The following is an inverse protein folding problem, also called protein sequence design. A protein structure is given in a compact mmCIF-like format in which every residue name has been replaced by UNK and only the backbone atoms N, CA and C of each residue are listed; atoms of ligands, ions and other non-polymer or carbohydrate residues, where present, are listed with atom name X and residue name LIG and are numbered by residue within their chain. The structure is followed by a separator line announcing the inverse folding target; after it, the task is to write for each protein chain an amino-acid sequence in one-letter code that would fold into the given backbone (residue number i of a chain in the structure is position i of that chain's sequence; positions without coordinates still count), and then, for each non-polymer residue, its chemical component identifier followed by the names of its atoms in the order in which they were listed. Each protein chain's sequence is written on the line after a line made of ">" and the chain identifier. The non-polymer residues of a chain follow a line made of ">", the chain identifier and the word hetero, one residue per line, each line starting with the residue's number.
data_IF_284635351108
#
_entry.id   IF_284635351108
#
_cell.length_a   1.000
_cell.length_b   1.000
_cell.length_c   1.000
_cell.angle_alpha   90.00
_cell.angle_beta   90.00
_cell.angle_gamma   90.00
#
_symmetry.space_group_name_H-M   'P 1'
#
loop_
_entity.id
_entity.type
_entity.pdbx_description
1 polymer ?
#
# COMPACT_ATOMS: atom_id res chain seq x y z
N UNK A 1 7.88 -14.22 -19.12
CA UNK A 1 7.11 -15.46 -17.70
C UNK A 1 6.17 -15.17 -17.21
N UNK A 2 4.97 -15.35 -16.58
CA UNK A 2 4.26 -14.06 -15.87
C UNK A 2 4.35 -15.20 -14.59
N UNK A 3 4.76 -14.02 -13.71
CA UNK A 3 5.01 -14.79 -12.18
C UNK A 3 3.86 -15.19 -11.43
N UNK A 4 3.64 -16.30 -10.70
CA UNK A 4 2.20 -16.72 -10.18
C UNK A 4 2.16 -16.26 -8.78
N UNK A 5 1.05 -15.73 -8.25
CA UNK A 5 1.50 -15.49 -6.90
C UNK A 5 0.27 -16.62 -6.56
N UNK A 6 0.83 -17.21 -5.09
CA UNK A 6 -0.23 -18.45 -4.27
C UNK A 6 -1.12 -17.28 -3.04
N UNK A 7 -2.15 -17.48 -3.73
CA UNK A 7 -3.39 -16.58 -2.64
C UNK A 7 -4.50 -17.69 -1.83
N UNK A 8 -4.21 -17.56 -0.40
CA UNK A 8 -5.27 -18.34 0.56
C UNK A 8 -6.84 -17.78 0.74
N UNK A 9 -7.64 -18.31 0.61
CA UNK A 9 -8.87 -17.67 0.50
C UNK A 9 -9.52 -18.25 1.99
N UNK A 10 -9.33 -17.02 2.51
CA UNK A 10 -9.71 -17.28 4.41
C UNK A 10 -11.22 -17.33 4.35
N UNK A 11 -11.66 -16.24 3.11
CA UNK A 11 -13.57 -16.10 3.41
C UNK A 11 -13.61 -16.90 2.03
N UNK A 12 -14.05 -17.69 1.94
CA UNK A 12 -14.78 -18.58 0.56
C UNK A 12 -15.63 -17.52 -0.07
N UNK A 13 -16.85 -16.97 0.69
CA UNK A 13 -17.40 -15.89 0.20
C UNK A 13 -16.91 -14.53 -0.29
N UNK A 14 -16.18 -14.59 -0.46
CA UNK A 14 -15.70 -13.13 -1.04
C UNK A 14 -14.69 -13.69 -2.73
N UNK A 15 -14.64 -12.65 -3.70
CA UNK A 15 -14.15 -12.91 -4.90
C UNK A 15 -12.67 -13.13 -4.72
N UNK A 16 -11.94 -14.18 -5.55
CA UNK A 16 -9.92 -13.80 -5.30
C UNK A 16 -10.10 -12.39 -5.87
N UNK A 17 -8.86 -11.94 -5.68
CA UNK A 17 -8.40 -10.53 -6.21
C UNK A 17 -8.50 -10.28 -7.45
N UNK A 18 -8.58 -9.59 -8.15
CA UNK A 18 -8.72 -9.26 -9.43
C UNK A 18 -8.66 -7.91 -10.42
N UNK A 19 -7.69 -8.24 -11.63
CA UNK A 19 -7.67 -6.85 -12.40
C UNK A 19 -8.82 -6.51 -12.81
N UNK A 20 -9.11 -5.27 -12.63
CA UNK A 20 -10.42 -4.61 -13.55
C UNK A 20 -10.74 -4.75 -14.74
N UNK A 21 -9.01 -4.06 -15.48
CA UNK A 21 -9.32 -4.40 -16.76
C UNK A 21 -7.18 -4.62 -16.90
N UNK A 22 -7.49 -5.73 -18.05
CA UNK A 22 -5.92 -6.01 -18.75
C UNK A 22 -5.14 -5.07 -19.08
N UNK A 23 -3.88 -5.55 -17.89
CA UNK A 23 -2.78 -4.33 -17.47
C UNK A 23 -2.42 -3.72 -16.63
N UNK A 24 -3.58 -3.55 -15.91
CA UNK A 24 -3.91 -3.05 -14.59
C UNK A 24 -2.56 -3.46 -13.48
N UNK A 25 -1.68 -2.74 -12.73
CA UNK A 25 -0.84 -3.28 -11.97
C UNK A 25 -0.98 -3.70 -11.09
N UNK A 26 -2.40 -2.96 -10.35
CA UNK A 26 -3.17 -3.42 -9.03
C UNK A 26 -3.90 -4.96 -9.13
N UNK A 27 -4.03 -5.27 -8.08
CA UNK A 27 -5.66 -6.55 -8.06
C UNK A 27 -6.48 -5.52 -6.45
N UNK A 28 -7.44 -5.67 -6.60
CA UNK A 28 -8.36 -4.91 -6.13
C UNK A 28 -8.76 -6.39 -4.72
N UNK A 29 -8.47 -5.67 -3.44
CA UNK A 29 -8.95 -5.92 -2.30
C UNK A 29 -10.25 -5.88 -1.69
N UNK A 30 -10.88 -6.81 -1.44
CA UNK A 30 -12.25 -6.44 -1.04
C UNK A 30 -12.55 -6.45 0.86
N UNK A 31 -13.26 -6.15 1.35
CA UNK A 31 -13.78 -5.88 2.41
C UNK A 31 -13.90 -7.30 3.14
N UNK A 32 -13.65 -7.78 4.05
CA UNK A 32 -14.32 -8.95 4.32
C UNK A 32 -15.62 -9.22 5.78
N UNK A 33 -16.03 -7.64 6.07
CA UNK A 33 -16.52 -7.17 7.23
C UNK A 33 -17.23 -6.14 6.53
N UNK A 34 -18.53 -5.32 7.31
CA UNK A 34 -18.96 -4.23 7.28
C UNK A 34 -18.23 -3.19 8.36
N UNK A 35 -18.10 -2.21 8.19
CA UNK A 35 -17.48 -1.05 9.11
C UNK A 35 -17.77 0.70 8.54
N UNK A 36 -18.45 1.00 9.86
CA UNK A 36 -18.51 2.54 9.47
C UNK A 36 -17.26 3.30 10.48
N UNK A 37 -16.47 4.00 9.64
CA UNK A 37 -15.53 5.27 9.76
C UNK A 37 -15.77 6.46 9.76
N UNK A 38 -16.32 6.95 11.44
CA UNK A 38 -16.34 8.39 11.53
C UNK A 38 -15.51 9.27 11.34
N UNK A 39 -16.01 10.67 10.31
CA UNK A 39 -14.39 11.34 10.27
C UNK A 39 -13.31 11.47 11.06
N UNK A 40 -12.59 11.26 10.61
CA UNK A 40 -11.06 11.11 11.47
C UNK A 40 -10.61 9.70 11.64
N UNK A 41 -11.40 9.09 11.78
CA UNK A 41 -11.59 7.56 12.74
C UNK A 41 -11.13 6.57 11.45
N UNK A 42 -10.14 5.52 12.04
CA UNK A 42 -9.67 4.74 11.45
C UNK A 42 -10.12 2.98 11.98
N UNK A 43 -10.12 2.19 11.20
CA UNK A 43 -10.23 0.92 11.15
C UNK A 43 -9.30 -0.25 10.52
N UNK A 44 -9.04 -1.69 11.38
CA UNK A 44 -8.19 -2.44 10.51
C UNK A 44 -9.15 -3.29 10.45
N UNK A 45 -9.41 -3.52 8.88
CA UNK A 45 -9.94 -4.47 8.11
C UNK A 45 -9.64 -5.46 7.60
N UNK A 46 -10.51 -6.80 7.88
CA UNK A 46 -9.46 -7.83 6.73
C UNK A 46 -10.00 -8.02 5.39
N UNK A 47 -9.42 -8.90 5.10
CA UNK A 47 -9.61 -8.85 3.22
C UNK A 47 -10.31 -10.23 2.97
N UNK A 48 -10.18 -11.34 3.82
CA UNK A 48 -10.62 -12.37 4.02
C UNK A 48 -9.38 -13.73 3.16
N UNK A 49 -8.22 -12.90 2.33
CA UNK A 49 -7.17 -13.69 2.07
C UNK A 49 -5.91 -13.49 2.54
N UNK A 50 -5.22 -14.41 2.32
CA UNK A 50 -3.45 -14.40 2.77
C UNK A 50 -2.50 -14.91 1.90
N UNK A 51 -1.87 -14.34 1.39
CA UNK A 51 -0.81 -14.41 0.03
C UNK A 51 0.95 -14.96 0.66
N UNK A 52 1.28 -15.50 -0.47
CA UNK A 52 2.47 -16.08 -0.26
C UNK A 52 3.59 -14.93 -1.27
N UNK A 53 4.26 -13.65 -0.35
CA UNK A 53 4.92 -13.52 -1.85
C UNK A 53 6.35 -13.78 -2.11
N UNK A 54 6.67 -13.97 -3.06
CA UNK A 54 7.94 -14.55 -3.08
C UNK A 54 9.71 -13.58 -2.60
N UNK A 55 10.26 -14.56 -2.40
CA UNK A 55 12.15 -13.73 -2.08
C UNK A 55 12.30 -12.90 -3.34
N UNK A 56 12.51 -11.80 -2.88
CA UNK A 56 13.03 -10.54 -3.97
C UNK A 56 12.31 -9.97 -4.57
N UNK A 57 10.62 -10.26 -3.82
CA UNK A 57 9.44 -9.36 -4.17
C UNK A 57 8.82 -8.80 -2.80
N UNK A 58 8.24 -7.30 -2.88
CA UNK A 58 7.16 -7.12 -1.86
C UNK A 58 5.97 -7.00 -2.16
N UNK A 59 4.89 -7.42 -1.82
CA UNK A 59 3.17 -6.83 -1.74
C UNK A 59 3.24 -5.58 -1.20
N UNK A 60 2.81 -4.71 -2.26
CA UNK A 60 2.46 -3.27 -1.47
C UNK A 60 0.61 -2.82 -1.32
N UNK A 61 0.16 -2.81 -0.48
CA UNK A 61 -1.50 -2.67 -0.77
C UNK A 61 -1.55 -0.43 -0.57
N UNK A 62 -2.19 -0.49 -1.45
CA UNK A 62 -2.48 1.14 -1.87
C UNK A 62 -3.97 1.41 -2.21
N UNK A 63 -4.65 2.79 -1.65
CA UNK A 63 -5.29 3.23 -1.67
C UNK A 63 -5.63 2.96 -3.20
N UNK A 64 -7.41 2.79 -3.26
CA UNK A 64 -7.98 3.14 -4.14
C UNK A 64 -8.29 4.77 -4.79
N UNK A 65 -7.53 5.12 -6.04
CA UNK A 65 -7.61 6.57 -6.43
C UNK A 65 -9.21 7.19 -6.00
N UNK A 66 -10.11 6.35 -6.91
CA UNK A 66 -11.50 6.98 -6.55
C UNK A 66 -12.31 7.07 -5.16
N UNK A 67 -11.82 6.05 -4.41
CA UNK A 67 -12.39 6.25 -3.08
C UNK A 67 -11.81 7.43 -1.99
N UNK A 68 -10.03 7.44 -2.30
CA UNK A 68 -9.53 8.38 -1.77
C UNK A 68 -10.04 10.00 -2.70
N UNK A 69 -10.18 10.25 -3.99
CA UNK A 69 -10.50 11.72 -4.29
C UNK A 69 -11.76 11.55 -3.91
N UNK A 70 -13.29 10.73 -3.88
CA UNK A 70 -14.60 11.30 -4.09
C UNK A 70 -15.17 11.13 -2.52
N UNK A 71 -14.48 10.47 -1.62
CA UNK A 71 -15.21 9.90 0.11
C UNK A 71 -13.73 10.37 1.17
N UNK A 72 -12.47 10.50 0.78
CA UNK A 72 -11.49 10.79 1.50
C UNK A 72 -10.91 9.33 2.49
N UNK A 73 -11.27 8.46 1.65
CA UNK A 73 -10.76 7.10 2.30
C UNK A 73 -9.45 7.01 1.44
N UNK A 74 -9.11 6.29 2.60
CA UNK A 74 -7.13 5.97 2.13
C UNK A 74 -6.78 5.21 3.87
N UNK A 75 -5.26 5.17 3.58
CA UNK A 75 -4.87 4.21 4.01
C UNK A 75 -3.70 4.84 4.91
N UNK A 76 -3.82 4.37 6.33
CA UNK A 76 -2.96 5.02 7.51
C UNK A 76 -1.51 4.84 7.01
N UNK A 77 -1.07 3.50 7.16
CA UNK A 77 0.41 3.31 6.74
C UNK A 77 0.37 2.79 5.20
N UNK A 78 0.14 3.88 4.18
CA UNK A 78 0.40 3.48 2.68
C UNK A 78 1.58 4.15 2.35
N UNK A 79 2.06 2.94 1.51
CA UNK A 79 1.86 1.86 0.98
C UNK A 79 1.82 0.99 2.17
N UNK A 80 1.09 -0.24 3.11
CA UNK A 80 1.19 -1.17 3.44
C UNK A 80 2.15 -2.12 2.87
N UNK A 81 2.75 -2.71 3.58
CA UNK A 81 4.11 -3.26 3.09
C UNK A 81 3.71 -5.05 3.19
N UNK A 82 3.81 -5.74 2.75
CA UNK A 82 3.50 -7.36 3.10
C UNK A 82 5.06 -8.06 2.76
N UNK A 83 5.89 -8.35 3.47
CA UNK A 83 7.26 -8.98 3.07
C UNK A 83 6.80 -10.73 2.77
N UNK A 84 7.75 -11.39 2.51
CA UNK A 84 8.04 -12.41 1.50
C UNK A 84 7.60 -13.87 2.74
N UNK A 85 7.91 -13.10 4.13
CA UNK A 85 7.85 -14.02 4.97
C UNK A 85 6.63 -14.27 5.61
N UNK A 86 5.48 -13.37 4.99
CA UNK A 86 4.19 -12.99 6.10
C UNK A 86 3.39 -14.07 5.29
N UNK A 87 2.52 -14.49 5.86
CA UNK A 87 1.29 -16.02 5.54
C UNK A 87 0.14 -15.07 6.04
N UNK A 88 0.00 -14.54 7.29
CA UNK A 88 -1.01 -13.94 8.05
C UNK A 88 -2.28 -13.29 6.81
N UNK A 89 -3.20 -12.88 7.22
CA UNK A 89 -4.37 -12.46 6.62
C UNK A 89 -3.83 -11.03 6.38
N UNK A 90 -4.09 -10.65 5.43
CA UNK A 90 -3.67 -9.23 4.65
C UNK A 90 -4.91 -8.07 4.95
N UNK A 91 -4.91 -6.95 5.76
CA UNK A 91 -5.74 -6.22 6.44
C UNK A 91 -5.47 -5.26 6.21
N UNK A 92 -5.97 -4.08 5.88
CA UNK A 92 -5.70 -2.95 5.51
C UNK A 92 -6.30 -1.91 6.61
N UNK A 93 -5.64 -1.08 7.04
CA UNK A 93 -5.41 -0.03 8.22
C UNK A 93 -6.45 1.41 7.17
N UNK A 94 -7.74 1.36 7.18
CA UNK A 94 -8.24 2.17 6.48
C UNK A 94 -8.78 3.49 7.36
N UNK A 95 -8.40 4.49 6.58
CA UNK A 95 -8.85 5.92 7.48
C UNK A 95 -9.26 7.02 6.42
N UNK A 96 -10.52 7.53 7.31
CA UNK A 96 -11.25 8.31 6.80
C UNK A 96 -10.84 10.22 6.87
N UNK A 97 -10.59 10.41 6.09
CA UNK A 97 -10.18 11.64 6.05
C UNK A 97 -11.09 13.00 5.03
N UNK A 98 -12.46 12.27 5.38
CA UNK A 98 -13.14 13.58 5.23
C UNK A 98 -13.99 14.09 6.37
N UNK A 99 -13.64 15.27 6.70
CA UNK A 99 -14.05 16.17 8.18
C UNK A 99 -15.20 16.29 8.38
N UNK A 100 -16.05 15.47 8.04
CA UNK A 100 -17.73 15.85 8.47
C UNK A 100 -18.38 14.67 8.18
N UNK A 101 -17.98 13.91 7.07
CA UNK A 101 -19.21 12.67 6.25
C UNK A 101 -18.42 11.24 6.87
N UNK A 102 -19.60 10.31 7.86
CA UNK A 102 -18.83 9.20 7.94
C UNK A 102 -18.74 8.03 6.39
N UNK A 103 -17.72 7.41 6.76
CA UNK A 103 -17.84 6.43 5.13
C UNK A 103 -18.25 4.45 5.83
N UNK A 104 -19.25 4.57 5.21
CA UNK A 104 -20.08 3.05 5.56
C UNK A 104 -18.83 2.14 4.31
N UNK A 105 -18.82 1.45 4.73
CA UNK A 105 -18.15 0.33 4.00
C UNK A 105 -18.70 -1.06 4.11
N UNK A 106 -19.10 -1.79 3.28
CA UNK A 106 -19.90 -3.30 3.66
C UNK A 106 -18.80 -4.37 3.02
N UNK A 107 -19.19 -5.65 3.53
CA UNK A 107 -18.67 -6.38 2.98
C UNK A 107 -18.49 -6.85 1.77
N UNK A 108 -17.45 -7.36 0.92
CA UNK A 108 -17.57 -6.76 -0.78
C UNK A 108 -17.36 -5.56 -1.15
N UNK A 109 -17.08 -4.70 -0.44
CA UNK A 109 -16.52 -3.63 -1.35
C UNK A 109 -15.10 -3.58 -1.42
N UNK A 110 -15.18 -2.83 -2.88
CA UNK A 110 -13.37 -2.93 -2.91
C UNK A 110 -12.90 -1.80 -2.28
N UNK A 111 -11.73 -2.36 -1.53
CA UNK A 111 -11.39 -0.82 -0.08
C UNK A 111 -9.79 -0.60 -0.54
N UNK A 112 -9.38 -1.95 -1.04
CA UNK A 112 -7.49 -1.27 -1.88
C UNK A 112 -6.87 -1.43 -2.52
N UNK A 113 -5.91 -2.18 -3.07
CA UNK A 113 -5.39 -2.47 -4.08
C UNK A 113 -4.36 -3.03 -3.73
N UNK A 114 -3.84 -4.23 -4.26
CA UNK A 114 -2.31 -5.11 -3.96
C UNK A 114 -1.26 -5.12 -5.21
N UNK A 115 -0.31 -4.22 -5.25
CA UNK A 115 0.43 -4.43 -6.30
C UNK A 115 1.80 -5.75 -5.62
N UNK A 116 2.30 -6.24 -6.76
CA UNK A 116 3.62 -6.95 -6.51
C UNK A 116 4.55 -6.35 -7.56
N UNK A 117 5.83 -6.16 -6.85
CA UNK A 117 6.89 -6.02 -7.65
C UNK A 117 8.14 -6.60 -6.87
N UNK A 118 8.83 -6.31 -7.86
CA UNK A 118 10.63 -6.46 -7.35
C UNK A 118 11.22 -5.72 -6.16
N UNK A 119 11.92 -6.03 -5.45
CA UNK A 119 12.21 -5.31 -4.34
C UNK A 119 14.19 -5.90 -3.99
N UNK A 120 14.51 -4.79 -3.77
CA UNK A 120 16.33 -4.81 -3.62
C UNK A 120 16.19 -5.07 -1.98
N UNK A 121 17.20 -6.17 -1.68
CA UNK A 121 17.57 -6.81 -0.18
C UNK A 121 18.58 -5.86 -0.52
N UNK A 122 19.01 -4.95 0.20
CA UNK A 122 20.22 -4.62 0.32
C UNK A 122 20.81 -4.36 1.58
N UNK A 123 22.06 -4.89 1.75
CA UNK A 123 23.22 -5.12 3.58
C UNK A 123 23.58 -3.91 3.42
N UNK A 124 22.98 -2.86 4.83
CA UNK A 124 23.50 -1.73 5.42
C UNK A 124 24.66 -1.62 5.96
N UNK A 125 25.77 -1.21 5.16
CA UNK A 125 27.04 -0.77 5.53
C UNK A 125 26.83 0.73 5.82
N UNK A 126 28.14 0.20 7.20
CA UNK A 126 27.81 1.56 7.94
C UNK A 126 29.22 2.20 7.44
N UNK A 127 29.28 3.35 7.32
CA UNK A 127 30.46 4.59 7.27
C UNK A 127 30.57 5.79 7.98
N UNK A 128 32.07 6.20 7.81
CA UNK A 128 32.03 7.30 8.95
C UNK A 128 31.48 8.29 8.29
N UNK A 129 31.90 8.73 7.08
CA UNK A 129 30.78 9.78 6.12
C UNK A 129 30.80 9.59 4.65
N UNK A 130 30.36 10.60 3.53
CA UNK A 130 29.97 9.77 2.54
C UNK A 130 31.49 10.82 1.84
N UNK A 131 32.03 11.20 1.86
CA UNK A 131 33.44 11.78 1.69
C UNK A 131 34.36 10.97 1.23
N UNK A 132 34.47 10.06 2.62
CA UNK A 132 35.16 8.86 3.05
C UNK A 132 35.32 8.04 2.31
N UNK A 133 34.17 7.59 2.28
CA UNK A 133 33.31 6.50 1.05
C UNK A 133 33.37 6.83 -0.21
N UNK A 134 33.69 8.01 -0.41
CA UNK A 134 33.70 8.33 -2.16
C UNK A 134 32.57 8.43 -2.81
N UNK A 135 31.04 9.12 -1.87
CA UNK A 135 29.81 8.95 -2.41
C UNK A 135 29.32 10.36 -2.69
N UNK A 136 30.47 11.62 -1.96
CA UNK A 136 29.37 12.78 -1.60
C UNK A 136 29.66 13.56 -3.02
N UNK A 137 30.30 13.26 -4.13
CA UNK A 137 29.88 13.88 -5.42
C UNK A 137 27.88 13.74 -6.22
N UNK A 138 27.50 14.28 -5.49
CA UNK A 138 26.32 14.96 -6.26
C UNK A 138 25.72 16.59 -6.20
N UNK A 139 25.19 16.85 -6.82
CA UNK A 139 25.08 18.00 -7.24
C UNK A 139 23.70 18.67 -6.35
N UNK A 140 22.87 17.41 -5.72
CA UNK A 140 21.68 17.70 -4.98
C UNK A 140 22.36 17.86 -3.46
N UNK A 141 23.63 17.29 -3.05
CA UNK A 141 24.20 17.03 -1.27
C UNK A 141 22.78 16.70 -0.54
N UNK A 142 22.78 17.91 0.29
CA UNK A 142 21.88 17.72 1.75
C UNK A 142 20.35 18.31 1.21
N UNK A 143 20.06 18.75 -0.07
CA UNK A 143 19.13 19.62 -0.46
C UNK A 143 17.57 18.58 -0.52
N UNK A 144 17.07 19.12 0.71
CA UNK A 144 15.35 18.44 0.25
C UNK A 144 14.44 19.63 0.44
N UNK A 145 13.44 19.01 1.23
CA UNK A 145 12.11 19.74 1.39
C UNK A 145 11.68 20.99 0.72
N UNK A 146 11.59 20.84 -0.60
CA UNK A 146 11.52 21.64 -1.52
C UNK A 146 12.53 22.52 -2.22
N UNK A 147 14.23 22.15 -2.27
CA UNK A 147 14.93 22.33 -2.43
C UNK A 147 15.29 22.89 -3.95
N UNK A 148 14.74 21.97 -4.58
CA UNK A 148 14.18 22.17 -6.45
C UNK A 148 13.11 23.11 -6.04
N UNK A 149 12.97 23.81 -6.05
CA UNK A 149 12.01 25.00 -5.81
C UNK A 149 10.14 24.27 -6.32
N UNK A 150 9.40 25.41 -6.66
CA UNK A 150 7.98 24.69 -7.57
C UNK A 150 6.94 25.12 -6.86
N UNK A 151 6.98 26.19 -5.96
CA UNK A 151 5.72 26.85 -5.20
C UNK A 151 5.75 28.58 -4.86
N UNK A 152 5.40 29.46 -5.99
CA UNK A 152 6.12 30.89 -5.81
C UNK A 152 5.71 31.44 -4.69
N UNK A 153 4.65 30.88 -3.97
CA UNK A 153 3.69 31.72 -2.51
C UNK A 153 4.30 30.98 -1.51
N UNK A 154 5.14 30.17 -0.49
CA UNK A 154 5.40 29.52 0.36
C UNK A 154 5.97 30.55 0.96
#
# INVERSE_FOLDING_TARGET
>A
MSTSLAVVRLDPGLPLPARAHRGDAGVDLYSAEDVELAPGHRALVGTGIAVAIPVGMVGLVHPRSGLAARVGLSIVNSPGTIDAGYRGEIKVALVNLDPAVPIVVHRGDRIAQLLVQRVELVDLVEVTSFDEAGLSDTTRGDGGHGSSGGHASL
#
